data_IF_690632826612
#
_entry.id   IF_690632826612
#
_cell.length_a   1.000
_cell.length_b   1.000
_cell.length_c   1.000
_cell.angle_alpha   90.00
_cell.angle_beta   90.00
_cell.angle_gamma   90.00
#
_symmetry.space_group_name_H-M   'P 1'
#
loop_
_entity.id
_entity.type
_entity.pdbx_description
1 polymer ?
#
# COMPACT_ATOMS: atom_id res chain seq x y z
N UNK A 1 17.00 6.57 -9.74
CA UNK A 1 16.25 5.49 -8.44
C UNK A 1 14.97 6.55 -8.26
N UNK A 2 13.73 6.11 -8.14
CA UNK A 2 12.59 6.86 -7.42
C UNK A 2 12.78 7.21 -5.79
N UNK A 3 11.56 8.06 -5.85
CA UNK A 3 11.53 8.45 -4.43
C UNK A 3 10.29 7.43 -3.86
N UNK A 4 9.83 6.94 -4.07
CA UNK A 4 8.80 6.01 -3.35
C UNK A 4 9.18 4.36 -3.99
N UNK A 5 8.96 3.44 -3.23
CA UNK A 5 8.68 2.15 -4.20
C UNK A 5 6.99 1.54 -3.12
N UNK A 6 6.19 1.51 -3.89
CA UNK A 6 4.74 1.13 -3.50
C UNK A 6 4.69 -0.29 -3.79
N UNK A 7 4.70 -0.91 -2.63
CA UNK A 7 4.55 -2.50 -2.38
C UNK A 7 3.41 -3.24 -2.17
N UNK A 8 2.59 -3.98 -2.75
CA UNK A 8 1.56 -4.74 -2.72
C UNK A 8 1.57 -6.15 -3.04
N UNK A 9 1.38 -6.64 -1.87
CA UNK A 9 1.78 -8.37 -1.80
C UNK A 9 -0.11 -8.67 -2.08
N UNK A 10 -0.21 -9.88 -2.81
CA UNK A 10 -1.27 -10.30 -3.34
C UNK A 10 -1.78 -11.97 -3.34
N UNK A 11 -3.04 -12.18 -3.56
CA UNK A 11 -3.07 -13.47 -3.07
C UNK A 11 -4.65 -13.75 -3.32
N UNK A 12 -4.79 -14.34 -4.64
CA UNK A 12 -6.34 -14.54 -5.43
C UNK A 12 -7.12 -13.21 -5.05
N UNK A 13 -6.39 -12.26 -5.89
CA UNK A 13 -7.17 -11.06 -5.90
C UNK A 13 -7.77 -10.91 -6.95
N UNK A 14 -8.39 -11.71 -7.86
CA UNK A 14 -9.08 -10.93 -9.52
C UNK A 14 -10.25 -10.26 -9.28
N UNK A 15 -10.84 -9.82 -8.25
CA UNK A 15 -12.14 -9.43 -8.35
C UNK A 15 -11.67 -7.53 -8.19
N UNK A 16 -10.60 -7.37 -7.19
CA UNK A 16 -9.88 -6.29 -6.72
C UNK A 16 -8.89 -5.73 -7.82
N UNK A 17 -8.04 -6.38 -7.66
CA UNK A 17 -6.79 -6.11 -8.57
C UNK A 17 -6.83 -5.02 -9.13
N UNK A 18 -7.62 -5.41 -10.37
CA UNK A 18 -7.58 -4.33 -11.57
C UNK A 18 -8.10 -2.49 -10.76
N UNK A 19 -8.82 -2.61 -10.34
CA UNK A 19 -9.06 -1.02 -9.52
C UNK A 19 -8.05 -0.63 -8.38
N UNK A 20 -7.06 -1.86 -7.71
CA UNK A 20 -6.40 -1.41 -6.91
C UNK A 20 -4.99 -0.96 -7.74
N UNK A 21 -4.47 -1.83 -8.61
CA UNK A 21 -3.77 -1.41 -10.02
C UNK A 21 -3.99 0.25 -10.23
N UNK A 22 -5.22 0.37 -10.99
CA UNK A 22 -5.23 1.61 -11.29
C UNK A 22 -5.36 3.18 -10.36
N UNK A 23 -5.82 2.40 -9.27
CA UNK A 23 -5.51 3.79 -8.27
C UNK A 23 -4.00 3.91 -8.02
N UNK A 24 -3.22 3.13 -7.67
CA UNK A 24 -2.09 3.29 -7.55
C UNK A 24 -1.23 4.11 -9.08
N UNK A 25 -1.61 3.37 -10.57
CA UNK A 25 -0.64 4.10 -11.28
C UNK A 25 -1.44 5.55 -11.68
N UNK A 26 -2.55 5.85 -11.58
CA UNK A 26 -3.21 7.34 -11.69
C UNK A 26 -2.94 8.27 -10.05
N UNK A 27 -2.26 8.26 -9.30
CA UNK A 27 -1.62 9.05 -8.45
C UNK A 27 -0.77 10.27 -9.04
N UNK A 28 -1.51 11.12 -8.21
CA UNK A 28 -0.76 12.51 -8.60
C UNK A 28 0.86 13.00 -8.15
N UNK A 29 1.36 12.39 -7.67
CA UNK A 29 2.61 12.11 -7.53
C UNK A 29 3.40 10.76 -8.53
N UNK A 30 4.40 11.17 -9.29
CA UNK A 30 4.83 10.19 -10.56
C UNK A 30 6.11 9.29 -10.72
N UNK A 31 7.22 10.01 -9.24
CA UNK A 31 8.98 9.34 -9.08
C UNK A 31 8.24 8.03 -8.07
N UNK A 32 7.35 6.81 -8.52
CA UNK A 32 7.53 5.80 -7.83
C UNK A 32 7.85 4.78 -8.96
N UNK A 33 8.25 3.66 -8.03
CA UNK A 33 8.11 2.15 -8.60
C UNK A 33 6.81 1.81 -8.13
N UNK A 34 6.40 0.63 -8.62
CA UNK A 34 5.06 0.14 -8.05
C UNK A 34 5.32 -1.75 -8.23
N UNK A 35 5.75 -2.33 -6.91
CA UNK A 35 6.16 -3.58 -6.82
C UNK A 35 5.03 -4.80 -6.24
N UNK A 36 4.70 -5.52 -7.10
CA UNK A 36 3.43 -6.23 -7.21
C UNK A 36 4.35 -7.86 -6.71
N UNK A 37 3.63 -8.38 -5.24
CA UNK A 37 3.96 -9.49 -5.09
C UNK A 37 2.87 -10.93 -4.84
N UNK A 38 2.84 -11.14 -6.16
CA UNK A 38 1.96 -12.54 -6.37
C UNK A 38 2.62 -13.61 -5.53
N UNK A 39 1.17 -13.84 -4.42
CA UNK A 39 1.53 -14.79 -3.11
C UNK A 39 1.53 -16.14 -3.67
N UNK A 40 1.58 -16.74 -4.64
CA UNK A 40 0.82 -17.50 -5.81
C UNK A 40 -0.42 -18.43 -5.81
N UNK A 41 -1.16 -17.12 -6.28
CA UNK A 41 -2.34 -16.59 -6.70
C UNK A 41 -2.83 -17.80 -7.71
N UNK A 42 -3.59 -18.88 -7.86
CA UNK A 42 -4.33 -19.68 -8.46
C UNK A 42 -5.65 -19.33 -9.25
N UNK A 43 -5.89 -17.77 -8.61
CA UNK A 43 -7.21 -17.19 -10.09
C UNK A 43 -6.30 -16.36 -10.97
N UNK A 44 -6.86 -15.51 -11.69
CA UNK A 44 -6.18 -14.53 -13.14
C UNK A 44 -5.71 -13.74 -12.33
N UNK A 45 -5.68 -13.35 -10.85
CA UNK A 45 -4.83 -12.21 -9.82
C UNK A 45 -3.22 -11.86 -11.67
N UNK A 46 -2.56 -13.46 -11.33
CA UNK A 46 -1.22 -13.16 -12.07
C UNK A 46 -1.46 -12.72 -13.47
N UNK A 47 -2.42 -13.12 -14.42
CA UNK A 47 -2.31 -12.79 -15.70
C UNK A 47 -2.91 -11.26 -16.00
N UNK A 48 -3.93 -10.50 -14.94
CA UNK A 48 -4.46 -9.38 -15.17
C UNK A 48 -3.13 -8.77 -14.80
N UNK A 49 -2.54 -8.63 -13.53
CA UNK A 49 -1.10 -7.90 -13.17
C UNK A 49 -0.11 -7.96 -14.33
N UNK A 50 0.27 -8.83 -14.90
CA UNK A 50 0.72 -9.66 -16.10
C UNK A 50 0.25 -8.32 -17.67
N UNK A 51 -0.74 -7.99 -17.81
CA UNK A 51 -1.30 -7.48 -18.90
C UNK A 51 -1.17 -5.92 -19.04
N UNK A 52 -0.86 -5.19 -17.48
CA UNK A 52 -0.22 -4.15 -17.88
C UNK A 52 1.30 -3.44 -18.23
N UNK A 53 0.83 -2.70 -19.62
CA UNK A 53 2.62 -2.28 -19.58
C UNK A 53 3.08 -1.26 -19.34
N UNK A 54 3.21 -0.24 -18.25
CA UNK A 54 3.96 0.08 -17.47
C UNK A 54 4.78 -0.22 -17.20
N UNK A 55 5.74 1.23 -16.83
CA UNK A 55 7.50 0.49 -16.84
C UNK A 55 7.89 0.81 -15.18
N UNK A 56 6.68 1.40 -14.85
CA UNK A 56 6.85 1.46 -13.23
C UNK A 56 6.47 0.48 -12.34
N UNK A 57 5.74 -0.41 -13.05
CA UNK A 57 5.12 -2.17 -12.35
C UNK A 57 6.26 -3.00 -12.76
N UNK A 58 6.54 -3.84 -11.37
CA UNK A 58 7.35 -4.63 -11.44
C UNK A 58 6.40 -5.68 -10.77
N UNK A 59 6.39 -7.56 -11.44
CA UNK A 59 5.80 -8.87 -10.63
C UNK A 59 6.85 -9.39 -10.16
N UNK A 60 6.75 -9.71 -8.71
CA UNK A 60 7.29 -10.67 -8.29
C UNK A 60 6.39 -11.99 -8.07
N UNK A 61 7.23 -13.38 -8.30
CA UNK A 61 6.21 -14.14 -7.84
C UNK A 61 7.18 -15.15 -6.51
N UNK A 62 6.09 -15.09 -5.54
CA UNK A 62 6.28 -16.01 -4.41
C UNK A 62 5.61 -17.45 -3.88
N UNK A 63 5.79 -18.52 -3.06
CA UNK A 63 5.30 -19.21 -3.07
C UNK A 63 3.92 -19.12 -1.39
N UNK A 64 3.25 -19.12 -1.68
CA UNK A 64 1.97 -18.55 -0.34
C UNK A 64 2.88 -18.27 0.69
N UNK A 65 3.60 -17.48 1.08
CA UNK A 65 4.21 -16.97 2.14
C UNK A 65 4.11 -15.52 2.34
N UNK A 66 3.11 -14.85 2.80
CA UNK A 66 2.64 -13.58 2.72
C UNK A 66 4.10 -12.79 3.63
N UNK A 67 4.49 -13.37 4.97
CA UNK A 67 5.44 -12.57 5.41
C UNK A 67 7.50 -12.18 4.37
N UNK A 68 7.22 -13.44 3.93
CA UNK A 68 8.28 -13.46 2.90
C UNK A 68 7.71 -12.47 1.49
N UNK A 69 6.71 -12.64 1.31
CA UNK A 69 6.30 -11.57 0.34
C UNK A 69 6.67 -10.30 0.48
N UNK A 70 6.12 -9.70 2.14
CA UNK A 70 6.28 -8.74 2.58
C UNK A 70 7.83 -8.26 2.39
N UNK A 71 8.18 -9.04 2.94
CA UNK A 71 10.55 -9.07 2.58
C UNK A 71 10.59 -9.35 1.49
N UNK A 72 10.09 -9.70 0.43
CA UNK A 72 10.41 -9.61 -0.86
C UNK A 72 10.49 -8.04 -1.55
N UNK A 73 8.63 -7.45 -1.10
CA UNK A 73 9.24 -6.63 -1.45
C UNK A 73 9.85 -4.98 -0.95
N UNK A 74 10.31 -5.63 0.78
CA UNK A 74 11.02 -4.50 1.07
C UNK A 74 12.47 -4.48 0.07
N UNK A 75 13.09 -6.08 0.19
CA UNK A 75 14.44 -5.90 -0.04
C UNK A 75 14.41 -5.74 -2.09
N UNK A 76 13.78 -5.94 -2.72
CA UNK A 76 13.27 -5.20 -4.20
C UNK A 76 13.19 -3.92 -4.02
N UNK A 77 12.73 -2.83 -2.92
CA UNK A 77 12.32 -1.80 -2.99
C UNK A 77 13.58 -0.76 -3.72
N UNK A 78 13.45 0.00 -3.89
CA UNK A 78 14.97 1.00 -4.74
C UNK A 78 14.37 2.60 -4.37
N UNK A 79 13.12 2.92 -3.77
CA UNK A 79 12.53 4.11 -3.31
C UNK A 79 13.16 4.44 -1.94
N UNK A 80 13.49 5.76 -1.82
CA UNK A 80 13.90 6.13 -0.73
C UNK A 80 12.89 6.07 0.83
N UNK A 81 11.64 5.87 0.22
CA UNK A 81 10.43 5.70 0.95
C UNK A 81 9.48 4.51 0.56
N UNK A 82 8.67 3.90 1.52
CA UNK A 82 8.09 2.52 0.85
C UNK A 82 6.61 3.31 1.08
N UNK A 83 5.48 2.63 0.42
CA UNK A 83 4.84 2.68 0.43
C UNK A 83 3.69 1.61 0.64
N UNK A 84 3.22 1.11 1.37
CA UNK A 84 2.11 -0.50 1.68
C UNK A 84 0.90 -0.29 1.09
N UNK A 85 0.74 -0.87 0.62
CA UNK A 85 -0.89 -0.74 0.02
C UNK A 85 -1.48 -2.63 -0.11
N UNK A 86 -2.85 -2.93 0.13
CA UNK A 86 -3.44 -4.35 0.01
C UNK A 86 -4.24 -4.20 -1.16
N UNK A 87 -3.95 -5.19 -2.08
CA UNK A 87 -4.64 -5.36 -2.84
C UNK A 87 -6.07 -5.30 -3.32
N UNK A 88 -6.91 -5.34 -2.31
CA UNK A 88 -8.43 -4.90 -2.19
C UNK A 88 -8.64 -3.64 -1.96
N UNK A 89 -7.58 -2.84 -1.72
CA UNK A 89 -7.74 -1.30 -1.66
C UNK A 89 -7.72 -0.54 -2.54
N UNK A 90 -8.40 0.92 -2.62
CA UNK A 90 -8.48 1.91 -3.23
C UNK A 90 -7.62 2.85 -3.05
N UNK A 91 -6.30 3.59 -3.70
CA UNK A 91 -5.83 4.55 -2.98
C UNK A 91 -6.20 6.42 -3.72
N UNK A 92 -6.39 6.70 -2.55
CA UNK A 92 -6.68 8.26 -2.90
C UNK A 92 -5.81 9.18 -3.75
N UNK A 93 -5.83 9.42 -5.08
CA UNK A 93 -5.56 9.93 -6.01
C UNK A 93 -4.09 11.00 -5.69
N UNK A 94 -4.24 11.83 -4.50
CA UNK A 94 -3.20 12.16 -3.80
C UNK A 94 -2.09 11.85 -2.63
N UNK A 95 -2.38 10.40 -2.17
CA UNK A 95 -1.88 9.74 -1.03
C UNK A 95 -0.84 9.76 -1.30
N UNK A 96 -0.14 9.34 -2.13
CA UNK A 96 1.53 9.13 -2.04
C UNK A 96 2.09 10.76 -1.75
N UNK A 97 1.98 11.94 -2.92
CA UNK A 97 1.85 13.22 -2.69
C UNK A 97 1.95 13.92 -1.78
N UNK A 98 0.82 13.31 -0.51
CA UNK A 98 0.86 13.99 0.91
C UNK A 98 1.61 13.74 1.84
N UNK A 99 1.70 11.97 1.96
CA UNK A 99 2.50 11.24 2.62
C UNK A 99 3.87 11.86 2.22
N UNK A 100 4.27 11.99 1.18
CA UNK A 100 5.76 12.44 0.53
C UNK A 100 6.09 14.13 1.14
N UNK A 101 5.27 14.65 1.02
CA UNK A 101 5.53 16.24 1.19
C UNK A 101 5.85 16.39 3.19
N UNK A 102 5.11 15.35 3.70
CA UNK A 102 4.94 15.30 5.05
C UNK A 102 6.46 14.57 5.37
N UNK A 103 6.51 13.53 5.01
CA UNK A 103 8.16 12.84 4.91
C UNK A 103 8.95 14.09 5.17
N UNK A 104 8.85 15.01 3.95
CA UNK A 104 10.37 16.03 3.71
C UNK A 104 10.07 16.65 4.37
N UNK A 105 8.69 17.69 5.07
CA UNK A 105 8.44 18.63 6.01
C UNK A 105 8.86 18.12 7.52
N UNK A 106 8.99 16.58 7.88
CA UNK A 106 9.08 15.99 9.40
C UNK A 106 10.46 14.97 9.06
N UNK A 107 11.44 15.17 9.11
CA UNK A 107 12.39 14.31 8.83
C UNK A 107 12.83 13.00 9.84
N UNK A 108 12.07 13.57 11.00
CA UNK A 108 12.50 12.35 12.45
C UNK A 108 10.74 11.61 12.35
N UNK A 109 10.09 11.61 11.29
CA UNK A 109 9.11 10.93 11.37
C UNK A 109 9.88 9.47 10.29
N UNK A 110 9.31 8.71 10.86
CA UNK A 110 9.92 6.92 10.16
C UNK A 110 8.96 6.59 9.87
N UNK A 111 6.76 7.17 9.79
CA UNK A 111 6.02 6.03 10.02
C UNK A 111 4.83 7.19 9.66
N UNK A 112 4.22 7.00 8.39
CA UNK A 112 3.41 8.46 8.26
C UNK A 112 2.26 7.22 7.77
N UNK A 113 0.76 7.43 8.67
CA UNK A 113 -0.46 6.82 8.04
C UNK A 113 -1.62 7.69 7.50
N UNK A 114 -2.80 7.57 6.97
CA UNK A 114 -3.82 8.41 6.62
C UNK A 114 -5.32 7.35 7.10
N UNK A 115 -5.80 8.44 7.17
CA UNK A 115 -7.26 7.90 7.74
C UNK A 115 -7.63 7.00 6.17
N UNK A 116 -9.24 5.87 6.62
CA UNK A 116 -9.55 5.26 5.31
C UNK A 116 -10.80 5.33 5.58
N UNK A 117 -11.55 5.05 4.51
CA UNK A 117 -13.20 4.89 4.31
C UNK A 117 -13.46 3.35 3.70
N UNK A 118 -14.16 2.69 4.86
CA UNK A 118 -14.07 1.48 4.40
C UNK A 118 -15.72 1.89 3.75
N UNK A 119 -15.32 0.93 2.10
CA UNK A 119 -16.54 0.50 1.10
C UNK A 119 -16.65 -1.27 1.02
N UNK A 120 -17.77 -1.26 0.59
CA UNK A 120 -18.79 -2.66 0.35
C UNK A 120 -20.22 -2.70 1.27
N UNK A 121 -20.29 -4.05 1.28
CA UNK A 121 -21.65 -4.28 1.69
C UNK A 121 -21.86 -4.12 3.35
N UNK A 122 -20.98 -4.44 3.98
CA UNK A 122 -20.76 -3.95 5.50
C UNK A 122 -20.19 -2.62 5.78
N UNK A 123 -20.69 -2.05 5.53
CA UNK A 123 -20.04 -0.25 5.26
C UNK A 123 -21.51 0.33 5.49
N UNK A 124 -22.23 -0.23 6.56
CA UNK A 124 -23.54 0.44 7.06
C UNK A 124 -23.29 2.16 7.77
N UNK A 125 -22.46 2.11 8.12
CA UNK A 125 -21.36 3.59 8.99
C UNK A 125 -20.80 3.93 7.51
N UNK A 126 -21.22 5.00 7.02
CA UNK A 126 -20.89 5.76 6.49
C UNK A 126 -19.85 6.92 6.96
N UNK A 127 -18.83 6.28 7.43
CA UNK A 127 -18.07 7.24 8.40
C UNK A 127 -16.59 6.94 8.07
N UNK A 128 -15.58 7.93 8.17
CA UNK A 128 -14.17 8.08 7.85
C UNK A 128 -14.01 7.33 9.03
N UNK A 129 -13.19 6.03 8.99
CA UNK A 129 -12.26 5.34 9.88
C UNK A 129 -10.66 6.34 10.01
N UNK A 130 -10.87 7.24 11.71
CA UNK A 130 -9.73 7.61 11.75
C UNK A 130 -9.25 6.98 13.05
N UNK A 131 -7.90 7.01 12.96
CA UNK A 131 -6.75 6.49 13.99
C UNK A 131 -6.73 7.75 14.95
N UNK A 132 -6.27 7.80 15.34
CA UNK A 132 -4.79 8.46 15.97
C UNK A 132 -4.43 9.77 15.20
N UNK A 133 -4.96 11.03 15.22
CA UNK A 133 -4.18 12.25 14.54
C UNK A 133 -3.13 13.00 15.39
N UNK A 134 -1.96 13.32 14.48
CA UNK A 134 -1.13 14.10 14.86
C UNK A 134 0.35 12.97 15.21
N UNK A 135 1.20 13.94 15.84
CA UNK A 135 2.55 13.23 16.51
C UNK A 135 2.11 12.11 17.80
N UNK A 136 2.41 10.55 17.10
CA UNK A 136 2.75 9.35 17.99
C UNK A 136 4.14 9.33 18.81
N UNK A 137 4.38 9.91 19.41
CA UNK A 137 5.68 10.05 20.29
C UNK A 137 6.05 8.29 20.58
N UNK A 138 5.37 7.83 20.98
CA UNK A 138 5.34 6.36 21.84
C UNK A 138 4.86 5.30 21.36
N UNK A 139 4.82 4.79 19.94
CA UNK A 139 3.79 4.06 19.56
C UNK A 139 3.83 2.53 19.95
N UNK A 140 4.74 1.91 20.50
CA UNK A 140 5.00 0.70 21.12
C UNK A 140 3.74 0.73 22.71
N UNK A 141 3.57 1.86 23.04
CA UNK A 141 3.03 1.62 24.15
C UNK A 141 1.80 1.76 23.49
N UNK A 142 1.06 2.13 22.51
CA UNK A 142 0.46 2.02 22.47
C UNK A 142 -0.44 1.18 21.55
N UNK A 143 0.29 0.32 20.38
CA UNK A 143 0.33 -0.99 20.06
C UNK A 143 -0.10 -2.18 21.11
N UNK A 144 0.42 -2.00 22.51
CA UNK A 144 0.13 -2.84 23.91
C UNK A 144 -1.35 -2.56 24.03
N UNK A 145 -2.30 -1.62 23.81
CA UNK A 145 -3.39 -1.22 23.86
C UNK A 145 -4.50 -1.46 22.76
N UNK A 146 -3.98 -1.91 21.53
CA UNK A 146 -4.56 -2.19 20.12
C UNK A 146 -4.17 -1.78 19.39
N UNK A 147 -4.61 -1.93 17.92
CA UNK A 147 -3.84 -1.46 17.07
C UNK A 147 -4.36 -0.06 16.59
N UNK A 148 -3.81 0.94 16.82
CA UNK A 148 -4.18 2.39 16.46
C UNK A 148 -3.26 3.19 14.59
N UNK A 149 -3.34 1.89 14.21
CA UNK A 149 -2.58 2.20 13.08
C UNK A 149 -3.62 1.62 11.89
N UNK A 150 -4.17 2.33 11.04
CA UNK A 150 -4.88 0.73 10.15
C UNK A 150 -3.81 0.22 9.04
N UNK A 151 -4.32 -0.96 8.78
CA UNK A 151 -3.67 -1.25 7.75
C UNK A 151 -4.92 -0.92 6.53
N UNK A 152 -4.31 -1.19 5.31
CA UNK A 152 -3.44 -0.65 4.29
C UNK A 152 -3.44 0.77 4.87
N UNK A 153 -2.52 1.54 5.07
CA UNK A 153 -2.77 3.42 5.13
C UNK A 153 -1.92 3.80 4.05
#
# INVERSE_FOLDING_TARGET
>A
MCEISVVMPVYNAEMHIKDAIESVLEQSFVDFEFILIDDGSTDRTSSIIQSYNDKRVRLIQNSHNFIESLNLGIENSLGKYMARMDGDDIMHIDRLKIQYAIMQEYPDVTVCGTWMNSIGTYSQTNGLLSTLSGWVGQPLLKFTKGNFLFHPT
#
